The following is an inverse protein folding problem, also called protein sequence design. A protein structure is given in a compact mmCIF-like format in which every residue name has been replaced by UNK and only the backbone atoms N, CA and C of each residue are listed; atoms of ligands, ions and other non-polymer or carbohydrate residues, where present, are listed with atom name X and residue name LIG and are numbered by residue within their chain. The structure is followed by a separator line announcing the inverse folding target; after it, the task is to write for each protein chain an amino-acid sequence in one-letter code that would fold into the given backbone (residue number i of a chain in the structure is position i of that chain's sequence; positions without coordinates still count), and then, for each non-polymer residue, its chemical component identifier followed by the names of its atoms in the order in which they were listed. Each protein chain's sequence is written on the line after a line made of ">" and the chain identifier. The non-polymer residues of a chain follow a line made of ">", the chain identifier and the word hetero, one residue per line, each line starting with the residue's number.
data_IF_021146322759
#
_entry.id   IF_021146322759
#
_cell.length_a   1.000
_cell.length_b   1.000
_cell.length_c   1.000
_cell.angle_alpha   90.00
_cell.angle_beta   90.00
_cell.angle_gamma   90.00
#
_symmetry.space_group_name_H-M   'P 1'
#
loop_
_entity.id
_entity.type
_entity.pdbx_description
1 polymer ?
#
# COMPACT_ATOMS: atom_id res chain seq x y z
N UNK A 1 7.24 -13.29 -6.36
CA UNK A 1 6.54 -13.06 -4.54
C UNK A 1 7.75 -14.92 -4.71
N UNK A 2 8.45 -14.89 -3.49
CA UNK A 2 9.56 -15.76 -2.82
C UNK A 2 9.04 -16.52 -1.76
N UNK A 3 9.09 -18.15 -2.39
CA UNK A 3 8.49 -19.03 -1.68
C UNK A 3 9.39 -20.07 -0.56
N UNK A 4 9.52 -20.15 0.65
CA UNK A 4 10.53 -20.84 0.95
C UNK A 4 9.90 -22.25 2.29
N UNK A 5 10.55 -23.08 2.51
CA UNK A 5 10.16 -24.04 3.77
C UNK A 5 10.74 -23.50 5.08
N UNK A 6 9.79 -23.83 5.58
CA UNK A 6 9.79 -23.58 7.03
C UNK A 6 10.97 -23.90 7.98
N UNK A 7 11.81 -24.51 7.28
CA UNK A 7 13.03 -25.38 7.94
C UNK A 7 13.91 -24.07 7.24
N UNK A 8 14.14 -23.81 6.31
CA UNK A 8 14.69 -22.65 5.61
C UNK A 8 14.74 -21.40 6.68
N UNK A 9 13.21 -21.10 6.66
CA UNK A 9 13.04 -20.06 7.30
C UNK A 9 13.68 -19.71 8.80
N UNK A 10 13.63 -21.15 9.16
CA UNK A 10 14.30 -21.45 10.78
C UNK A 10 15.67 -21.23 10.82
N UNK A 11 16.50 -21.69 9.59
CA UNK A 11 17.87 -21.44 9.39
C UNK A 11 18.23 -20.27 9.42
N UNK A 12 17.57 -19.63 8.30
CA UNK A 12 17.98 -18.18 7.26
C UNK A 12 17.17 -17.19 8.53
N UNK A 13 16.54 -17.25 9.42
CA UNK A 13 15.51 -16.50 10.01
C UNK A 13 15.38 -14.55 9.98
N UNK A 14 16.87 -14.18 10.65
CA UNK A 14 16.96 -12.95 10.80
C UNK A 14 18.25 -12.43 9.36
N UNK A 15 18.44 -13.49 8.55
CA UNK A 15 19.19 -12.58 7.14
C UNK A 15 17.66 -12.15 6.53
N UNK A 16 16.84 -13.44 6.47
CA UNK A 16 15.46 -12.88 5.78
C UNK A 16 14.42 -11.72 6.29
N UNK A 17 14.60 -11.71 7.37
CA UNK A 17 13.96 -10.35 7.55
C UNK A 17 14.94 -9.16 7.46
N UNK A 18 15.82 -9.21 7.69
CA UNK A 18 16.59 -7.94 7.20
C UNK A 18 16.57 -8.00 5.32
N UNK A 19 17.11 -8.75 4.49
CA UNK A 19 16.58 -8.62 3.12
C UNK A 19 14.95 -8.59 3.16
N UNK A 20 13.80 -8.97 3.58
CA UNK A 20 12.71 -7.94 3.47
C UNK A 20 12.21 -7.27 3.49
N UNK A 21 13.10 -6.40 4.45
CA UNK A 21 13.10 -5.17 5.10
C UNK A 21 14.00 -3.97 3.76
N UNK A 22 15.25 -4.80 3.61
CA UNK A 22 15.87 -3.38 2.59
C UNK A 22 14.91 -4.10 1.09
N UNK A 23 14.77 -4.85 0.92
CA UNK A 23 13.76 -5.09 -0.52
C UNK A 23 12.50 -4.85 -0.57
N UNK A 24 11.58 -4.48 0.16
CA UNK A 24 10.17 -4.45 0.37
C UNK A 24 9.87 -5.51 -0.14
N UNK A 25 10.45 -6.53 -0.63
CA UNK A 25 9.42 -7.95 -1.15
C UNK A 25 9.28 -8.79 0.04
N UNK A 26 7.71 -9.41 -0.20
CA UNK A 26 7.34 -10.27 0.48
C UNK A 26 7.61 -11.84 0.39
N UNK A 27 8.05 -12.92 1.34
CA UNK A 27 8.32 -14.38 1.37
C UNK A 27 6.87 -14.58 2.10
N UNK A 28 6.75 -16.17 0.70
CA UNK A 28 5.42 -17.16 1.74
C UNK A 28 6.55 -18.17 2.60
N UNK A 29 6.25 -18.78 3.37
CA UNK A 29 6.58 -19.60 4.35
C UNK A 29 5.54 -20.81 3.52
N UNK A 30 5.88 -22.18 3.73
CA UNK A 30 5.75 -23.23 3.80
C UNK A 30 5.73 -24.18 4.60
N UNK A 31 5.07 -25.33 4.83
CA UNK A 31 5.31 -26.38 5.51
C UNK A 31 4.35 -27.77 5.22
N UNK A 32 5.17 -28.29 4.29
CA UNK A 32 4.63 -29.33 4.11
C UNK A 32 3.85 -29.17 2.89
N UNK A 33 4.32 -28.42 1.67
CA UNK A 33 4.30 -27.71 0.58
C UNK A 33 3.16 -26.83 0.86
N UNK A 34 2.54 -26.58 2.06
CA UNK A 34 1.12 -25.62 2.17
C UNK A 34 1.69 -24.60 2.88
N UNK A 35 1.30 -23.33 2.14
CA UNK A 35 1.61 -21.97 3.03
C UNK A 35 0.97 -21.37 4.51
N UNK A 36 1.95 -21.32 5.24
CA UNK A 36 0.92 -21.29 6.76
C UNK A 36 1.62 -19.79 7.43
N UNK A 37 2.79 -18.67 6.86
CA UNK A 37 3.08 -17.64 7.00
C UNK A 37 3.39 -16.92 6.01
N UNK A 38 3.54 -15.95 5.98
CA UNK A 38 4.38 -14.55 5.16
C UNK A 38 4.80 -13.66 5.92
N UNK A 39 6.03 -13.47 5.84
CA UNK A 39 7.18 -12.09 6.14
C UNK A 39 6.96 -11.02 5.01
N UNK A 40 6.65 -9.63 5.29
CA UNK A 40 6.40 -8.41 4.97
C UNK A 40 7.23 -7.82 5.42
N UNK A 41 7.59 -6.53 4.16
CA UNK A 41 7.93 -5.71 5.26
C UNK A 41 6.98 -4.17 6.25
N UNK A 42 7.91 -3.90 7.40
CA UNK A 42 7.34 -3.39 7.97
C UNK A 42 7.06 -1.95 7.34
N UNK A 43 5.72 -1.54 6.88
CA UNK A 43 5.44 -0.43 6.11
C UNK A 43 4.75 0.86 7.33
N UNK A 44 5.19 1.57 7.33
CA UNK A 44 4.73 2.94 8.15
C UNK A 44 3.56 3.66 7.85
N UNK A 45 2.70 3.33 7.65
CA UNK A 45 1.23 3.57 7.30
C UNK A 45 0.98 5.08 8.10
N UNK A 46 0.50 6.48 7.39
CA UNK A 46 -0.03 7.56 9.05
C UNK A 46 -0.93 6.83 9.04
N UNK A 47 -1.53 7.23 10.22
CA UNK A 47 -2.94 6.55 10.60
C UNK A 47 -4.19 7.32 10.78
N UNK A 48 -4.30 8.54 9.60
CA UNK A 48 -4.98 9.58 8.94
C UNK A 48 -4.61 9.25 7.24
N UNK A 49 -5.41 9.74 6.84
CA UNK A 49 -5.07 9.78 5.04
C UNK A 49 -5.08 11.28 5.89
N UNK A 50 -5.79 11.58 6.48
CA UNK A 50 -6.38 13.00 6.40
C UNK A 50 -4.90 14.57 6.84
N UNK A 51 -4.79 15.04 5.73
CA UNK A 51 -3.57 15.66 5.75
C UNK A 51 -2.20 15.36 4.79
N UNK A 52 -2.08 13.74 4.43
CA UNK A 52 -1.01 13.27 4.47
C UNK A 52 -0.64 14.23 2.74
N UNK A 53 -0.80 15.01 2.54
CA UNK A 53 -0.66 15.72 1.19
C UNK A 53 -0.51 17.47 1.39
N UNK A 54 -0.95 17.33 2.81
CA UNK A 54 -0.49 19.11 3.07
C UNK A 54 0.57 20.08 3.14
N UNK A 55 0.18 21.08 2.56
CA UNK A 55 1.58 21.80 1.47
C UNK A 55 2.21 20.87 0.46
N UNK A 56 1.88 19.67 0.40
CA UNK A 56 2.72 19.31 -1.09
C UNK A 56 1.71 19.19 -2.26
N UNK A 57 0.48 19.96 -2.40
CA UNK A 57 0.16 20.19 -3.45
C UNK A 57 -0.05 21.30 -3.76
N UNK A 58 -0.42 22.23 -4.95
CA UNK A 58 -0.59 23.60 -5.49
C UNK A 58 -2.13 23.14 -6.06
N UNK A 59 -2.70 24.56 -6.73
CA UNK A 59 -3.82 24.61 -7.75
C UNK A 59 -3.28 24.90 -8.56
N UNK A 60 -3.15 24.08 -9.56
CA UNK A 60 -2.99 24.00 -11.16
C UNK A 60 -3.77 24.95 -12.13
N UNK A 61 -3.73 25.99 -12.35
CA UNK A 61 -5.36 26.75 -12.77
C UNK A 61 -6.34 27.26 -11.99
N UNK A 62 -7.09 27.74 -12.56
CA UNK A 62 -8.13 28.24 -12.24
C UNK A 62 -9.06 27.02 -12.11
N UNK A 63 -9.84 26.96 -10.49
CA UNK A 63 -10.84 25.87 -10.13
C UNK A 63 -11.75 26.65 -9.69
N UNK A 64 -11.97 27.78 -9.88
CA UNK A 64 -13.63 28.58 -9.27
C UNK A 64 -13.60 29.07 -10.67
N UNK A 65 -13.39 29.17 -11.23
CA UNK A 65 -14.28 29.87 -12.89
C UNK A 65 -14.82 28.59 -13.37
N UNK A 66 -16.21 28.82 -13.83
CA UNK A 66 -17.29 28.20 -14.39
C UNK A 66 -16.62 27.15 -15.58
N UNK A 67 -17.02 26.21 -15.73
CA UNK A 67 -16.11 25.43 -16.97
C UNK A 67 -17.16 25.96 -18.59
N UNK A 68 -18.06 26.70 -18.60
CA UNK A 68 -18.93 26.61 -19.69
C UNK A 68 -19.90 25.41 -19.82
N UNK A 69 -19.71 24.08 -19.11
CA UNK A 69 -20.73 23.25 -19.40
C UNK A 69 -21.88 22.93 -18.52
N UNK A 70 -22.93 23.30 -18.91
CA UNK A 70 -24.39 22.66 -18.35
C UNK A 70 -23.77 21.31 -17.54
N UNK A 71 -24.05 21.91 -15.91
CA UNK A 71 -24.53 20.39 -14.99
C UNK A 71 -25.61 19.71 -15.38
N UNK A 72 -25.87 18.69 -15.48
CA UNK A 72 -26.57 17.94 -15.93
C UNK A 72 -26.93 17.08 -14.51
N UNK A 73 -27.78 18.00 -13.42
CA UNK A 73 -28.02 17.36 -12.28
C UNK A 73 -29.62 17.13 -12.31
N UNK A 74 -30.30 15.74 -12.28
CA UNK A 74 -31.38 15.96 -12.12
C UNK A 74 -32.16 15.98 -10.58
N UNK A 75 -32.24 17.71 -10.53
CA UNK A 75 -32.95 18.47 -9.65
C UNK A 75 -34.17 17.75 -9.30
N UNK A 76 -34.75 16.75 -8.09
CA UNK A 76 -36.10 16.76 -8.17
C UNK A 76 -36.62 17.76 -7.56
N UNK A 77 -37.39 18.44 -8.09
CA UNK A 77 -38.30 19.73 -7.98
C UNK A 77 -38.99 19.43 -6.86
N UNK A 78 -39.37 19.38 -5.93
CA UNK A 78 -40.88 19.14 -5.05
C UNK A 78 -42.13 19.76 -5.44
#
# INVERSE_FOLDING_TARGET
>A
MKTIKASEFKAKCLQLMNEVADSGDSIVITKNGQPVAQLCPVISRPATLAGCHKGKMGIVGDIVAPLGETWDAECLSS
#
